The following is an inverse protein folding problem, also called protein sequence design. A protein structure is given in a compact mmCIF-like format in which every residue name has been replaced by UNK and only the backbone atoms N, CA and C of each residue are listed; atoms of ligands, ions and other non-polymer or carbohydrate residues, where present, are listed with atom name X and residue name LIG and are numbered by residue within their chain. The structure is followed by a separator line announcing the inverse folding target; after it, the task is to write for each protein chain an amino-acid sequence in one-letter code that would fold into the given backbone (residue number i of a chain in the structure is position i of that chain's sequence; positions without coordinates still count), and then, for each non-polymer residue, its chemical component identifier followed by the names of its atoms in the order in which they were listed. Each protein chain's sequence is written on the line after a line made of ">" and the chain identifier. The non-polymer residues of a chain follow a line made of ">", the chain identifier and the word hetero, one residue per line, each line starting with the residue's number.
data_IF_531228565350
#
_entry.id   IF_531228565350
#
_cell.length_a   1.000
_cell.length_b   1.000
_cell.length_c   1.000
_cell.angle_alpha   90.00
_cell.angle_beta   90.00
_cell.angle_gamma   90.00
#
_symmetry.space_group_name_H-M   'P 1'
#
loop_
_entity.id
_entity.type
_entity.pdbx_description
1 polymer ?
#
# COMPACT_ATOMS: atom_id res chain seq x y z
N UNK A 1 16.41 -0.08 17.53
CA UNK A 1 16.90 -0.10 16.20
C UNK A 1 17.44 -0.92 15.37
N UNK A 2 18.44 -1.85 15.81
CA UNK A 2 18.19 -3.36 15.52
C UNK A 2 17.13 -4.04 15.63
N UNK A 3 16.52 -3.92 16.72
CA UNK A 3 15.09 -4.78 17.41
C UNK A 3 13.77 -4.76 16.34
N UNK A 4 13.61 -3.17 15.50
CA UNK A 4 12.90 -2.92 15.07
C UNK A 4 13.00 -2.72 13.38
N UNK A 5 14.15 -3.37 12.89
CA UNK A 5 14.52 -3.61 12.05
C UNK A 5 14.14 -5.32 12.13
N UNK A 6 14.22 -6.29 12.06
CA UNK A 6 13.83 -7.72 13.01
C UNK A 6 12.15 -7.60 12.75
N UNK A 7 12.09 -6.75 13.67
CA UNK A 7 10.41 -6.97 12.95
C UNK A 7 9.58 -6.33 12.60
N UNK A 8 10.36 -5.44 11.72
CA UNK A 8 9.70 -4.44 10.27
C UNK A 8 10.00 -5.47 9.06
N UNK A 9 11.08 -6.25 9.03
CA UNK A 9 11.47 -7.69 8.09
C UNK A 9 10.54 -8.75 8.47
N UNK A 10 10.31 -9.02 9.37
CA UNK A 10 8.98 -10.37 9.98
C UNK A 10 8.09 -9.88 9.64
N UNK A 11 7.33 -9.10 10.00
CA UNK A 11 5.81 -8.73 9.91
C UNK A 11 5.72 -8.26 8.05
N UNK A 12 6.31 -7.34 7.62
CA UNK A 12 6.52 -7.69 6.22
C UNK A 12 6.85 -8.68 5.65
N UNK A 13 7.38 -9.43 5.60
CA UNK A 13 7.40 -10.93 5.10
C UNK A 13 6.24 -11.89 5.48
N UNK A 14 5.78 -11.76 6.60
CA UNK A 14 4.55 -12.28 6.85
C UNK A 14 3.27 -11.79 6.10
N UNK A 15 3.46 -10.77 5.81
CA UNK A 15 2.30 -10.07 4.67
C UNK A 15 2.37 -10.33 3.20
N UNK A 16 4.28 -10.61 2.94
CA UNK A 16 4.55 -11.18 1.49
C UNK A 16 3.65 -12.61 1.43
N UNK A 17 4.22 -13.58 2.61
CA UNK A 17 3.85 -15.03 2.46
C UNK A 17 2.12 -15.03 2.80
N UNK A 18 1.15 -14.19 3.37
CA UNK A 18 -0.38 -14.17 2.67
C UNK A 18 -0.11 -13.80 1.65
N UNK A 19 0.36 -12.90 1.17
CA UNK A 19 -0.06 -12.37 -0.52
C UNK A 19 0.58 -13.79 -1.78
N UNK A 20 1.38 -14.57 -0.95
CA UNK A 20 1.81 -15.95 -1.85
C UNK A 20 1.07 -16.87 -1.43
N UNK A 21 0.74 -17.27 -0.46
CA UNK A 21 -1.09 -18.12 -0.15
C UNK A 21 -1.86 -17.84 -0.95
N UNK A 22 -2.51 -16.45 -0.73
CA UNK A 22 -3.47 -15.97 -1.55
C UNK A 22 -2.89 -16.59 -3.52
N UNK A 23 -2.03 -16.62 -4.12
CA UNK A 23 -1.45 -17.16 -4.91
C UNK A 23 -1.36 -18.06 -5.33
N UNK A 24 -0.97 -18.99 -4.57
CA UNK A 24 -0.74 -20.33 -4.49
C UNK A 24 -2.04 -21.14 -4.03
N UNK A 25 -2.83 -21.11 -2.81
CA UNK A 25 -3.60 -21.63 -2.21
C UNK A 25 -5.12 -21.23 -3.07
N UNK A 26 -5.40 -19.80 -2.53
CA UNK A 26 -6.67 -19.49 -3.00
C UNK A 26 -6.70 -19.26 -4.91
N UNK A 27 -5.24 -19.46 -5.33
CA UNK A 27 -5.18 -19.21 -6.82
C UNK A 27 -5.81 -18.11 -7.07
N UNK A 28 -5.67 -16.64 -6.87
CA UNK A 28 -6.35 -15.61 -7.22
C UNK A 28 -5.57 -14.91 -7.80
N UNK A 29 -6.26 -14.46 -9.35
CA UNK A 29 -5.38 -13.37 -10.20
C UNK A 29 -4.46 -12.02 -9.37
N UNK A 30 -3.78 -12.05 -9.62
CA UNK A 30 -3.14 -10.42 -9.19
C UNK A 30 -3.50 -9.63 -8.62
N UNK A 31 -4.41 -9.19 -9.51
CA UNK A 31 -5.63 -7.77 -8.92
C UNK A 31 -6.14 -8.36 -8.07
N UNK A 32 -7.38 -9.25 -7.77
CA UNK A 32 -8.01 -9.86 -6.64
C UNK A 32 -7.03 -10.18 -5.38
N UNK A 33 -5.76 -10.46 -5.54
CA UNK A 33 -5.10 -10.31 -4.43
C UNK A 33 -4.30 -8.98 -4.21
N UNK A 34 -4.12 -8.10 -5.07
CA UNK A 34 -3.73 -6.37 -4.53
C UNK A 34 -5.11 -5.86 -4.02
N UNK A 35 -6.39 -6.09 -4.80
CA UNK A 35 -7.47 -5.51 -4.45
C UNK A 35 -7.94 -5.63 -2.90
N UNK A 36 -7.95 -7.32 -2.48
CA UNK A 36 -8.03 -7.87 -1.23
C UNK A 36 -6.97 -7.06 0.16
N UNK A 37 -5.73 -6.41 -0.24
CA UNK A 37 -5.10 -6.60 0.90
C UNK A 37 -5.39 -5.01 0.63
N UNK A 38 -5.63 -4.27 -0.43
CA UNK A 38 -6.02 -2.75 0.02
C UNK A 38 -7.31 -2.66 0.91
N UNK A 39 -8.17 -3.82 0.13
CA UNK A 39 -9.45 -3.59 1.36
C UNK A 39 -9.09 -3.77 2.63
N UNK A 40 -8.55 -4.86 3.18
CA UNK A 40 -8.11 -5.26 4.40
C UNK A 40 -7.47 -4.08 5.13
N UNK A 41 -6.68 -3.29 4.69
CA UNK A 41 -6.02 -1.71 4.84
C UNK A 41 -6.44 -0.74 5.22
N UNK A 42 -7.57 -0.68 4.13
CA UNK A 42 -8.88 0.22 4.14
C UNK A 42 -9.65 0.41 5.55
N UNK A 43 -10.11 -1.01 5.97
CA UNK A 43 -10.53 -1.29 6.59
C UNK A 43 -10.06 -1.22 8.19
N UNK A 44 -9.01 -1.68 8.49
CA UNK A 44 -8.10 -1.64 9.37
C UNK A 44 -7.86 -0.58 9.87
N UNK A 45 -7.47 0.69 8.63
CA UNK A 45 -7.96 2.19 9.42
C UNK A 45 -9.07 2.90 9.94
N UNK A 46 -10.13 2.47 8.92
CA UNK A 46 -11.46 2.87 9.42
C UNK A 46 -11.70 2.46 10.93
N UNK A 47 -11.03 1.21 11.48
CA UNK A 47 -10.97 0.92 12.84
C UNK A 47 -10.33 1.72 13.67
N UNK A 48 -9.39 2.57 13.08
CA UNK A 48 -8.15 2.82 13.52
C UNK A 48 -7.15 1.75 14.21
N UNK A 49 -6.93 1.01 13.68
CA UNK A 49 -6.09 0.07 14.45
C UNK A 49 -5.06 -0.49 13.40
N UNK A 50 -4.93 0.64 12.06
CA UNK A 50 -3.80 0.32 11.50
C UNK A 50 -2.58 1.39 11.92
N UNK A 51 -2.91 2.42 12.22
CA UNK A 51 -2.05 3.26 13.48
C UNK A 51 -1.47 2.64 14.40
N UNK A 52 -1.93 1.66 15.03
CA UNK A 52 -1.22 0.54 16.26
C UNK A 52 -0.16 -0.33 15.94
N UNK A 53 -0.66 -0.70 14.69
CA UNK A 53 -0.45 -1.72 13.77
C UNK A 53 0.95 -1.16 13.47
N UNK A 54 1.25 -0.13 12.46
CA UNK A 54 2.07 1.25 12.46
C UNK A 54 3.35 1.15 13.04
N UNK A 55 2.67 1.55 14.65
CA UNK A 55 3.64 1.84 16.18
C UNK A 55 4.23 0.86 16.29
N UNK A 56 4.03 -0.80 16.04
CA UNK A 56 4.57 -2.14 16.14
C UNK A 56 5.51 -2.30 15.03
N UNK A 57 5.11 -2.20 13.76
CA UNK A 57 5.66 -3.18 12.84
C UNK A 57 6.53 -2.26 11.85
N UNK A 58 6.08 -0.96 12.46
CA UNK A 58 7.13 0.58 11.67
C UNK A 58 7.10 0.03 10.06
N UNK A 59 7.90 -0.22 9.15
CA UNK A 59 8.64 -0.14 7.91
C UNK A 59 7.85 -1.08 7.35
N UNK A 60 7.22 -2.44 8.12
CA UNK A 60 6.89 -3.82 7.79
C UNK A 60 5.31 -3.24 7.61
N UNK A 61 4.48 -2.67 8.30
CA UNK A 61 3.20 -2.42 8.12
C UNK A 61 2.76 -1.18 6.92
N UNK A 62 4.11 -0.41 7.05
CA UNK A 62 3.97 0.89 5.96
C UNK A 62 4.37 0.95 4.38
N UNK A 63 5.18 -0.44 4.50
CA UNK A 63 6.01 -0.89 2.81
C UNK A 63 4.51 -1.53 2.14
N UNK A 64 3.73 -2.65 2.58
CA UNK A 64 3.48 -3.11 2.02
C UNK A 64 2.07 -2.59 1.23
N UNK A 65 1.32 -3.59 0.32
CA UNK A 65 0.39 -2.59 -0.69
C UNK A 65 -0.78 -2.23 0.74
N UNK A 66 -0.93 -3.11 1.81
CA UNK A 66 -2.14 -2.61 2.38
C UNK A 66 -1.97 -1.30 3.18
N UNK A 67 -0.53 -0.50 2.81
CA UNK A 67 -0.53 0.66 3.46
C UNK A 67 -1.35 1.39 2.74
N UNK A 68 -1.39 1.29 1.53
CA UNK A 68 -2.22 1.95 0.55
C UNK A 68 -3.39 2.26 0.62
N UNK A 69 -4.30 1.47 1.38
CA UNK A 69 -5.60 0.87 1.72
C UNK A 69 -5.48 2.16 3.13
N UNK A 70 -4.85 1.93 4.43
CA UNK A 70 -4.80 2.99 5.10
C UNK A 70 -4.57 4.33 4.74
N UNK A 71 -3.49 4.29 3.76
CA UNK A 71 -3.40 5.86 3.74
C UNK A 71 -4.83 6.72 2.53
N UNK A 72 -5.42 5.80 1.75
CA UNK A 72 -6.91 6.01 1.24
C UNK A 72 -8.12 5.99 1.68
N UNK A 73 -8.06 5.38 3.30
CA UNK A 73 -9.14 5.69 4.04
C UNK A 73 -8.90 7.02 4.90
N UNK A 74 -7.80 7.17 4.98
CA UNK A 74 -6.94 8.09 6.51
C UNK A 74 -7.14 9.10 5.60
N UNK A 75 -6.83 9.95 4.39
CA UNK A 75 -6.97 10.82 3.84
C UNK A 75 -8.68 11.40 3.23
N UNK A 76 -9.14 10.15 3.10
CA UNK A 76 -10.71 10.34 2.83
C UNK A 76 -11.33 10.95 4.40
N UNK A 77 -11.11 10.17 5.34
CA UNK A 77 -11.69 10.84 6.22
C UNK A 77 -11.34 12.42 6.68
N UNK A 78 -9.88 12.07 6.82
CA UNK A 78 -9.84 13.77 6.88
C UNK A 78 -10.12 15.13 6.25
N UNK A 79 -10.27 14.70 4.86
CA UNK A 79 -10.90 15.62 3.91
C UNK A 79 -11.99 15.85 4.05
N UNK A 80 -13.13 14.96 4.70
CA UNK A 80 -13.97 14.92 4.56
C UNK A 80 -14.78 15.41 5.73
N UNK A 81 -14.31 15.49 6.94
CA UNK A 81 -14.15 16.61 8.40
C UNK A 81 -14.05 17.74 7.52
N UNK A 82 -13.07 18.00 6.50
CA UNK A 82 -12.87 19.60 6.71
C UNK A 82 -13.94 20.10 5.57
N UNK A 83 -14.04 19.46 4.31
CA UNK A 83 -15.12 19.79 3.12
C UNK A 83 -16.40 18.81 2.98
N UNK A 84 -16.76 18.08 3.77
CA UNK A 84 -17.85 17.01 3.61
C UNK A 84 -17.81 15.92 2.85
N UNK A 85 -18.89 15.62 2.12
CA UNK A 85 -18.79 14.53 1.03
C UNK A 85 -17.83 14.91 0.08
N UNK A 86 -17.90 15.91 -0.69
CA UNK A 86 -16.61 15.92 -1.41
C UNK A 86 -15.48 16.17 -1.13
N UNK A 87 -14.98 15.90 0.17
CA UNK A 87 -13.77 15.81 0.80
C UNK A 87 -13.62 14.34 1.12
N UNK A 88 -14.46 13.72 1.03
CA UNK A 88 -14.10 11.94 0.56
C UNK A 88 -13.89 11.77 -0.93
N UNK A 89 -14.18 11.88 -1.64
CA UNK A 89 -13.48 11.94 -2.78
C UNK A 89 -12.33 12.80 -3.53
N UNK A 90 -12.14 14.13 -3.25
CA UNK A 90 -10.50 14.82 -2.96
C UNK A 90 -9.57 14.47 -1.76
N UNK A 91 -9.88 13.83 -1.30
CA UNK A 91 -8.73 13.54 -0.19
C UNK A 91 -8.75 11.98 -0.69
N UNK A 92 -9.19 10.99 -0.74
CA UNK A 92 -8.99 9.61 -1.67
C UNK A 92 -7.54 10.35 -2.89
N UNK A 93 -8.14 10.97 -4.08
CA UNK A 93 -7.22 11.22 -5.06
C UNK A 93 -6.09 12.09 -4.57
N UNK A 94 -5.81 12.93 -3.84
CA UNK A 94 -5.09 13.66 -3.44
C UNK A 94 -3.80 12.44 -2.77
N UNK A 95 -4.23 12.03 -1.71
CA UNK A 95 -3.19 10.91 -1.41
C UNK A 95 -2.80 10.03 -2.27
N UNK A 96 -3.37 9.57 -3.39
CA UNK A 96 -3.24 8.15 -4.03
C UNK A 96 -2.46 9.01 -5.36
N UNK A 97 -2.11 10.48 -5.84
CA UNK A 97 -1.73 10.75 -6.58
C UNK A 97 -0.56 11.08 -7.02
N UNK A 98 0.21 11.71 -5.20
CA UNK A 98 1.49 11.77 -5.19
C UNK A 98 2.11 10.27 -5.27
N UNK A 99 1.78 9.37 -4.81
CA UNK A 99 1.99 8.18 -5.03
C UNK A 99 2.59 7.34 -6.34
N UNK A 100 1.34 7.51 -7.03
CA UNK A 100 1.12 6.70 -8.95
C UNK A 100 2.15 8.05 -9.35
N UNK A 101 2.19 9.59 -9.02
CA UNK A 101 3.00 10.22 -10.17
C UNK A 101 4.42 9.84 -9.65
N UNK A 102 4.88 10.02 -8.72
CA UNK A 102 6.19 9.31 -8.51
C UNK A 102 6.44 8.28 -8.95
N UNK A 103 5.75 6.90 -8.78
CA UNK A 103 5.76 5.77 -9.38
C UNK A 103 5.85 5.78 -11.07
N UNK A 104 5.50 6.81 -11.66
CA UNK A 104 5.56 6.83 -13.12
C UNK A 104 6.80 7.31 -13.19
N UNK A 105 7.03 8.76 -12.67
CA UNK A 105 8.13 9.62 -12.76
C UNK A 105 9.24 8.67 -12.77
N UNK A 106 9.87 8.20 -11.78
CA UNK A 106 10.43 7.29 -11.22
C UNK A 106 10.81 6.44 -12.58
N UNK A 107 9.71 5.97 -12.64
CA UNK A 107 9.56 4.51 -14.05
C UNK A 107 10.08 5.12 -15.52
N UNK A 108 9.93 6.01 -15.78
CA UNK A 108 10.09 6.74 -17.00
C UNK A 108 11.82 7.27 -16.77
N UNK A 109 11.96 7.96 -15.85
CA UNK A 109 13.41 8.41 -15.45
C UNK A 109 14.05 6.82 -15.95
N UNK A 110 13.97 6.18 -15.00
CA UNK A 110 14.70 4.58 -15.48
C UNK A 110 14.43 3.97 -16.36
N UNK A 111 13.33 4.46 -17.26
CA UNK A 111 13.50 3.65 -18.28
C UNK A 111 14.05 4.86 -19.76
N UNK A 112 14.31 5.73 -19.27
CA UNK A 112 15.17 6.71 -20.00
C UNK A 112 16.90 6.30 -20.00
N UNK A 113 17.04 6.24 -19.09
CA UNK A 113 18.33 5.95 -18.18
C UNK A 113 19.15 4.94 -18.61
N UNK A 114 18.15 3.73 -18.58
CA UNK A 114 19.00 2.27 -18.55
C UNK A 114 17.79 1.85 -20.07
N UNK A 115 18.61 1.57 -20.44
CA UNK A 115 17.71 0.57 -22.21
C UNK A 115 17.12 -0.84 -21.73
N UNK A 116 15.92 -1.03 -21.63
CA UNK A 116 15.06 -2.21 -21.31
C UNK A 116 15.48 -2.94 -22.55
N UNK A 117 16.58 -4.14 -21.81
CA UNK A 117 16.58 -5.39 -22.18
C UNK A 117 15.34 -6.13 -22.15
N UNK A 118 14.68 -5.93 -23.59
CA UNK A 118 13.01 -6.85 -23.84
C UNK A 118 14.12 -7.83 -24.64
N UNK A 119 13.96 -9.24 -23.92
CA UNK A 119 13.75 -10.82 -24.29
C UNK A 119 12.51 -10.36 -24.36
N UNK A 120 11.83 -10.72 -25.94
CA UNK A 120 11.00 -11.60 -26.43
C UNK A 120 11.47 -12.11 -26.90
N UNK A 121 11.37 -13.65 -25.93
CA UNK A 121 11.43 -15.16 -26.70
C UNK A 121 10.10 -15.78 -26.25
#
# INVERSE_FOLDING_TARGET
>A
MISSIIIAFVVGGLVCVVGQLLFDVAKLTPAHTLSLLVVIGSVLDGFGLYEPFIDFAGAGATVPITSFGNALTHGALQEAEKHGFIGVITGMFEVTSSGISAAIIFGVVGAILFKSKGKVS
#
